data_IF_724226562713
#
_entry.id   IF_724226562713
#
_cell.length_a   1.000
_cell.length_b   1.000
_cell.length_c   1.000
_cell.angle_alpha   90.00
_cell.angle_beta   90.00
_cell.angle_gamma   90.00
#
_symmetry.space_group_name_H-M   'P 1'
#
loop_
_entity.id
_entity.type
_entity.pdbx_description
1 polymer ?
#
# COMPACT_ATOMS: atom_id res chain seq x y z
N UNK A 1 -8.81 -16.47 92.05
CA UNK A 1 -9.77 -15.36 90.91
C UNK A 1 -8.93 -14.28 90.08
N UNK A 2 -7.47 -14.14 90.51
CA UNK A 2 -6.44 -13.01 89.84
C UNK A 2 -5.84 -13.10 89.05
N UNK A 3 -5.52 -14.41 88.63
CA UNK A 3 -4.37 -14.83 87.34
C UNK A 3 -5.26 -15.11 86.10
N UNK A 4 -5.87 -15.36 85.90
CA UNK A 4 -6.82 -15.22 84.51
C UNK A 4 -6.98 -14.28 83.97
N UNK A 5 -7.33 -12.59 84.74
CA UNK A 5 -7.48 -11.55 83.46
C UNK A 5 -6.01 -11.01 83.02
N UNK A 6 -4.89 -11.00 84.24
CA UNK A 6 -3.51 -10.52 83.79
C UNK A 6 -3.22 -11.02 82.25
N UNK A 7 -3.43 -12.53 82.26
CA UNK A 7 -3.10 -12.89 81.03
C UNK A 7 -3.83 -12.85 79.61
N UNK A 8 -5.12 -12.76 79.76
CA UNK A 8 -5.94 -12.21 78.63
C UNK A 8 -5.38 -10.81 78.23
N UNK A 9 -5.28 -10.07 79.33
CA UNK A 9 -4.45 -8.42 78.95
C UNK A 9 -3.30 -8.37 78.22
N UNK A 10 -2.74 -9.68 78.30
CA UNK A 10 -1.32 -9.80 77.61
C UNK A 10 -1.51 -10.10 76.53
N UNK A 11 -2.61 -11.08 76.24
CA UNK A 11 -2.42 -12.22 74.88
C UNK A 11 -3.29 -10.81 73.75
N UNK A 12 -3.98 -10.25 74.06
CA UNK A 12 -4.72 -9.12 73.76
C UNK A 12 -4.04 -7.80 73.09
N UNK A 13 -2.65 -7.50 73.75
CA UNK A 13 -2.07 -6.58 73.28
C UNK A 13 -0.91 -7.12 72.28
N UNK A 14 -0.68 -8.81 72.30
CA UNK A 14 0.42 -9.01 71.27
C UNK A 14 -0.30 -9.52 70.39
N UNK A 15 -1.52 -9.57 70.04
CA UNK A 15 -2.76 -9.77 69.48
C UNK A 15 -2.57 -8.25 67.89
N UNK A 16 -3.02 -7.16 69.04
CA UNK A 16 -2.88 -5.87 68.28
C UNK A 16 -1.27 -5.33 67.75
N UNK A 17 0.01 -5.97 68.48
CA UNK A 17 1.20 -5.99 68.01
C UNK A 17 1.76 -7.10 66.58
N UNK A 18 1.22 -8.24 66.39
CA UNK A 18 1.36 -9.14 65.54
C UNK A 18 -0.26 -8.57 64.19
N UNK A 19 -0.94 -8.01 64.48
CA UNK A 19 -1.57 -7.29 63.55
C UNK A 19 -0.69 -5.90 62.93
N UNK A 20 -0.51 -5.70 63.82
CA UNK A 20 0.44 -4.07 63.28
C UNK A 20 1.37 -4.62 62.31
N UNK A 21 2.13 -5.50 62.68
CA UNK A 21 3.44 -5.95 61.99
C UNK A 21 2.79 -6.45 60.98
N UNK A 22 1.82 -7.75 60.65
CA UNK A 22 1.38 -7.64 59.50
C UNK A 22 0.95 -7.09 58.41
N UNK A 23 0.41 -5.49 58.87
CA UNK A 23 0.18 -4.38 58.38
C UNK A 23 1.43 -3.74 57.64
N UNK A 24 2.22 -3.48 58.56
CA UNK A 24 3.42 -3.13 58.05
C UNK A 24 4.40 -4.18 57.23
N UNK A 25 4.44 -5.31 57.33
CA UNK A 25 4.60 -6.30 55.92
C UNK A 25 4.16 -6.21 55.11
N UNK A 26 2.64 -6.27 54.93
CA UNK A 26 1.82 -5.99 54.00
C UNK A 26 2.22 -4.96 52.98
N UNK A 27 2.16 -4.00 53.81
CA UNK A 27 2.46 -2.13 53.27
C UNK A 27 3.92 -2.81 52.63
N UNK A 28 4.91 -3.05 53.14
CA UNK A 28 6.59 -3.05 52.68
C UNK A 28 6.31 -4.24 51.61
N UNK A 29 5.83 -5.28 51.38
CA UNK A 29 5.15 -6.04 50.18
C UNK A 29 4.37 -5.59 48.91
N UNK A 30 3.23 -4.72 49.46
CA UNK A 30 2.48 -4.19 48.60
C UNK A 30 4.17 -2.83 47.83
N UNK A 31 4.71 -2.14 48.69
CA UNK A 31 5.50 -1.44 48.71
C UNK A 31 6.49 -2.13 47.42
N UNK A 32 6.87 -2.97 47.98
CA UNK A 32 8.01 -3.77 47.04
C UNK A 32 7.68 -4.72 45.80
N UNK A 33 6.16 -4.95 45.74
CA UNK A 33 5.28 -5.72 45.09
C UNK A 33 5.10 -4.74 43.86
N UNK A 34 4.87 -3.34 44.00
CA UNK A 34 4.62 -2.19 43.32
C UNK A 34 6.08 -1.50 42.41
N UNK A 35 6.83 -1.74 43.40
CA UNK A 35 8.42 -1.03 42.92
C UNK A 35 8.76 -2.28 42.00
N UNK A 36 8.06 -3.84 42.04
CA UNK A 36 8.92 -4.53 41.05
C UNK A 36 8.07 -4.63 39.94
N UNK A 37 6.80 -4.33 40.16
CA UNK A 37 6.06 -4.31 38.69
C UNK A 37 6.53 -3.20 38.20
N UNK A 38 6.74 -2.01 38.59
CA UNK A 38 7.60 -0.48 38.04
C UNK A 38 8.64 -0.67 37.46
N UNK A 39 9.27 -1.73 37.32
CA UNK A 39 10.29 -2.39 36.36
C UNK A 39 9.45 -2.71 35.03
N UNK A 40 9.20 -1.47 34.15
CA UNK A 40 8.59 -1.66 32.62
C UNK A 40 9.02 -2.83 32.53
N UNK A 41 8.16 -3.50 31.36
CA UNK A 41 8.71 -4.60 30.29
C UNK A 41 9.10 -3.90 29.19
N UNK A 42 10.36 -2.60 28.82
CA UNK A 42 10.64 -2.60 28.44
C UNK A 42 11.49 -3.84 27.67
N UNK A 43 10.91 -3.04 25.92
CA UNK A 43 11.42 -4.24 25.33
C UNK A 43 12.71 -3.30 24.37
N UNK A 44 13.59 -4.03 24.10
CA UNK A 44 14.88 -3.91 23.32
C UNK A 44 14.59 -4.27 21.84
N UNK A 45 15.09 -3.65 20.79
CA UNK A 45 15.53 -3.96 19.63
C UNK A 45 16.40 -2.93 19.07
N UNK A 46 17.10 -3.27 18.07
CA UNK A 46 18.41 -3.29 17.88
C UNK A 46 17.75 -2.77 16.35
N UNK A 47 19.03 -1.21 16.11
CA UNK A 47 18.93 -0.56 14.97
C UNK A 47 19.80 -1.40 13.80
N UNK A 48 18.98 -1.44 12.79
CA UNK A 48 19.41 -2.20 11.66
C UNK A 48 19.65 -1.87 10.37
N UNK A 49 20.58 -1.61 9.13
CA UNK A 49 20.52 -1.46 8.33
C UNK A 49 19.53 -2.21 7.39
N UNK A 50 18.17 -1.99 6.99
CA UNK A 50 17.59 -1.99 5.99
C UNK A 50 17.19 -0.94 4.75
N UNK A 51 16.91 -2.17 3.44
CA UNK A 51 16.47 -1.34 2.38
C UNK A 51 14.78 -1.10 2.70
N UNK A 52 14.45 0.26 2.95
CA UNK A 52 13.37 0.83 2.85
C UNK A 52 12.81 1.50 1.61
N UNK A 53 11.56 0.81 1.20
CA UNK A 53 10.87 1.49 -0.24
C UNK A 53 9.34 1.96 0.19
N UNK A 54 9.01 2.90 -0.28
CA UNK A 54 7.70 2.82 -0.58
C UNK A 54 6.96 2.81 -2.31
N UNK A 55 5.40 2.69 -2.32
CA UNK A 55 5.13 2.23 -3.57
C UNK A 55 3.38 3.10 -3.48
N UNK A 56 3.91 3.59 -4.80
CA UNK A 56 2.40 4.34 -5.09
C UNK A 56 1.80 2.99 -5.73
N UNK A 57 0.29 2.97 -5.32
CA UNK A 57 0.02 1.10 -5.85
C UNK A 57 -1.68 1.88 -6.54
N UNK A 58 -1.97 1.21 -7.87
CA UNK A 58 -2.60 1.99 -8.60
C UNK A 58 -3.88 0.35 -9.29
N UNK A 59 -4.88 0.25 -9.58
CA UNK A 59 -5.65 -0.54 -9.80
C UNK A 59 -6.32 -0.13 -11.08
N UNK A 60 -6.08 -1.35 -11.77
CA UNK A 60 -6.72 -1.17 -13.37
C UNK A 60 -7.00 -2.79 -14.24
N UNK A 61 -7.07 -2.80 -14.88
CA UNK A 61 -7.27 -3.71 -16.37
C UNK A 61 -6.50 -3.73 -17.17
N UNK A 62 -6.47 -5.33 -17.76
CA UNK A 62 -5.64 -5.63 -19.27
C UNK A 62 -6.78 -5.25 -20.08
N UNK A 63 -6.24 -3.94 -20.93
CA UNK A 63 -6.72 -3.68 -22.63
C UNK A 63 -5.97 -3.83 -23.52
N UNK A 64 -6.75 -4.50 -25.00
CA UNK A 64 -6.08 -4.72 -26.10
C UNK A 64 -5.44 -3.43 -26.56
N UNK A 65 -3.84 -3.04 -26.51
CA UNK A 65 -3.21 -2.20 -27.30
C UNK A 65 -4.06 -1.70 -28.12
N UNK A 66 -4.60 -2.22 -29.27
CA UNK A 66 -5.28 -1.50 -30.32
C UNK A 66 -6.75 -2.06 -30.30
N UNK A 67 -7.61 -1.34 -30.12
CA UNK A 67 -8.80 -1.57 -30.66
C UNK A 67 -9.41 -0.63 -31.02
N UNK A 68 -9.90 -0.96 -32.88
CA UNK A 68 -10.38 0.29 -33.64
C UNK A 68 -11.44 -0.23 -34.33
N UNK A 69 -12.87 0.13 -34.23
CA UNK A 69 -13.64 0.35 -35.20
C UNK A 69 -13.38 1.29 -36.28
N UNK A 70 -13.48 0.16 -37.40
CA UNK A 70 -13.04 1.28 -38.69
C UNK A 70 -14.80 1.21 -39.10
N UNK A 71 -14.92 2.71 -40.11
CA UNK A 71 -16.09 3.27 -40.43
C UNK A 71 -15.36 4.05 -42.08
N UNK A 72 -16.84 3.67 -42.74
CA UNK A 72 -16.66 4.26 -43.75
C UNK A 72 -16.65 5.64 -44.51
N UNK A 73 -15.44 6.16 -45.17
CA UNK A 73 -15.27 7.38 -45.61
C UNK A 73 -15.79 7.99 -46.69
N UNK A 74 -16.71 6.68 -47.51
CA UNK A 74 -17.62 7.30 -48.71
C UNK A 74 -18.77 6.36 -48.55
N UNK A 75 -19.25 6.61 -49.43
CA UNK A 75 -20.62 5.67 -49.93
C UNK A 75 -20.54 4.73 -51.00
N UNK A 76 -21.02 3.66 -50.79
CA UNK A 76 -20.51 2.44 -51.51
C UNK A 76 -21.59 1.66 -51.14
N UNK A 77 -21.81 0.62 -52.07
CA UNK A 77 -22.77 -0.59 -52.22
C UNK A 77 -21.80 -2.10 -51.84
N UNK A 78 -21.98 -2.72 -51.05
CA UNK A 78 -21.13 -3.93 -50.88
C UNK A 78 -21.24 -5.28 -51.83
N UNK A 79 -20.00 -5.53 -52.48
CA UNK A 79 -20.14 -6.84 -53.57
C UNK A 79 -19.94 -7.84 -52.86
N UNK A 80 -18.55 -8.00 -51.93
CA UNK A 80 -18.15 -8.99 -51.64
C UNK A 80 -17.51 -8.62 -50.43
N UNK A 81 -17.44 -8.90 -49.62
CA UNK A 81 -16.60 -9.26 -48.11
C UNK A 81 -15.65 -10.47 -48.19
N UNK A 82 -14.65 -10.49 -47.33
CA UNK A 82 -13.50 -10.82 -47.74
C UNK A 82 -13.21 -11.89 -46.30
N UNK A 83 -14.10 -11.08 -45.23
CA UNK A 83 -13.34 -11.38 -44.12
C UNK A 83 -14.67 -12.19 -43.23
N UNK A 84 -14.30 -12.61 -41.89
CA UNK A 84 -15.60 -13.15 -41.55
C UNK A 84 -14.90 -12.94 -39.79
N UNK A 85 -16.41 -12.49 -39.27
CA UNK A 85 -15.94 -12.70 -37.51
C UNK A 85 -14.71 -13.81 -36.77
N UNK A 86 -13.84 -13.48 -36.22
CA UNK A 86 -12.85 -14.59 -35.74
C UNK A 86 -11.41 -14.26 -36.54
N UNK A 87 -11.99 -14.04 -37.68
CA UNK A 87 -10.74 -13.50 -38.68
C UNK A 87 -9.49 -12.83 -37.93
N UNK A 88 -7.88 -13.31 -38.68
CA UNK A 88 -7.19 -13.25 -37.87
C UNK A 88 -6.84 -11.93 -39.14
N UNK A 89 -6.53 -10.33 -39.05
CA UNK A 89 -6.03 -9.41 -40.50
C UNK A 89 -5.16 -9.27 -40.26
N UNK A 90 -3.97 -8.68 -41.34
CA UNK A 90 -2.79 -7.58 -41.29
C UNK A 90 -3.08 -6.15 -41.49
N UNK A 91 -2.69 -5.01 -41.36
CA UNK A 91 -2.69 -4.16 -41.82
C UNK A 91 -2.71 -3.87 -43.41
N UNK A 92 -3.67 -3.48 -44.14
CA UNK A 92 -4.07 -3.79 -45.63
C UNK A 92 -4.66 -4.49 -46.06
N UNK A 93 -4.70 -5.59 -45.77
CA UNK A 93 -5.70 -6.87 -46.20
C UNK A 93 -6.74 -6.47 -46.77
N UNK A 94 -7.69 -7.53 -47.75
CA UNK A 94 -8.55 -6.57 -47.60
C UNK A 94 -9.79 -6.95 -47.43
N UNK A 95 -10.39 -6.49 -46.71
CA UNK A 95 -12.22 -6.27 -45.90
C UNK A 95 -13.33 -6.85 -46.75
N UNK A 96 -13.02 -5.58 -47.73
CA UNK A 96 -14.38 -5.92 -48.33
C UNK A 96 -14.35 -5.04 -50.41
N UNK A 97 -15.24 -5.20 -50.84
CA UNK A 97 -14.97 -4.61 -52.31
C UNK A 97 -16.51 -4.18 -52.37
N UNK A 98 -16.38 -2.60 -53.14
CA UNK A 98 -17.71 -2.35 -53.61
C UNK A 98 -17.97 -2.52 -55.12
N UNK A 99 -19.05 -2.22 -55.30
CA UNK A 99 -19.83 -2.63 -56.85
C UNK A 99 -19.11 -1.65 -57.71
N UNK A 100 -18.77 -0.32 -57.24
CA UNK A 100 -17.72 -0.10 -58.38
C UNK A 100 -16.41 0.14 -57.97
N UNK A 101 -15.93 -1.03 -57.31
CA UNK A 101 -14.48 -1.77 -57.73
C UNK A 101 -13.57 -1.32 -56.97
N UNK A 102 -14.27 -0.38 -55.78
CA UNK A 102 -13.71 0.59 -54.60
C UNK A 102 -13.11 -1.13 -53.58
N UNK A 103 -12.13 -0.60 -52.93
CA UNK A 103 -11.60 -1.89 -52.00
C UNK A 103 -11.24 -1.02 -50.45
N UNK A 104 -11.65 -1.79 -49.90
CA UNK A 104 -11.48 -1.63 -48.11
C UNK A 104 -10.38 -2.42 -47.44
N UNK A 105 -9.59 -1.66 -46.61
CA UNK A 105 -8.42 -2.39 -46.72
C UNK A 105 -8.57 -2.44 -44.87
N UNK A 106 -8.02 -3.45 -44.35
CA UNK A 106 -7.79 -3.38 -42.45
C UNK A 106 -6.95 -2.05 -42.29
N UNK A 107 -7.48 -1.41 -41.49
CA UNK A 107 -6.93 -0.26 -40.50
C UNK A 107 -5.79 -0.41 -39.75
N UNK A 108 -5.45 -2.05 -39.39
CA UNK A 108 -4.66 -2.19 -38.54
C UNK A 108 -4.61 -3.88 -38.51
N UNK A 109 -3.33 -4.35 -38.06
CA UNK A 109 -3.52 -5.46 -37.51
C UNK A 109 -3.82 -6.19 -36.29
N UNK A 110 -4.73 -7.33 -36.13
CA UNK A 110 -5.83 -7.69 -35.11
C UNK A 110 -6.47 -8.63 -35.53
N UNK A 111 -7.52 -9.30 -34.68
CA UNK A 111 -8.92 -10.15 -34.87
C UNK A 111 -9.62 -9.38 -35.27
N UNK A 112 -10.77 -9.53 -36.08
CA UNK A 112 -12.15 -8.98 -36.39
C UNK A 112 -13.38 -9.42 -35.35
N UNK A 113 -13.64 -8.62 -34.28
CA UNK A 113 -14.52 -8.73 -33.24
C UNK A 113 -16.09 -8.72 -33.61
N UNK A 114 -15.91 -8.35 -34.69
CA UNK A 114 -17.50 -7.90 -35.32
C UNK A 114 -17.48 -7.51 -36.55
N UNK A 115 -18.20 -7.92 -37.27
CA UNK A 115 -18.07 -7.28 -38.76
C UNK A 115 -19.96 -6.63 -38.37
N UNK A 116 -19.83 -5.16 -39.12
CA UNK A 116 -21.27 -4.92 -39.28
C UNK A 116 -21.82 -4.83 -40.52
N UNK A 117 -21.36 -4.87 -41.99
CA UNK A 117 -21.61 -5.06 -43.21
C UNK A 117 -21.58 -6.54 -43.50
N UNK A 118 -23.12 -6.40 -44.83
CA UNK A 118 -23.13 -8.22 -45.57
C UNK A 118 -22.58 -7.04 -46.83
N UNK A 119 -22.69 -8.39 -47.58
CA UNK A 119 -22.87 -8.14 -49.08
C UNK A 119 -24.25 -8.04 -49.66
N UNK A 120 -24.84 -7.06 -50.89
CA UNK A 120 -25.68 -5.86 -50.91
C UNK A 120 -25.75 -4.94 -50.18
N UNK A 121 -25.17 -4.74 -48.72
CA UNK A 121 -25.89 -3.31 -48.03
C UNK A 121 -25.18 -2.26 -48.73
N UNK A 122 -25.70 -1.20 -48.91
CA UNK A 122 -25.84 0.04 -49.17
C UNK A 122 -24.89 0.79 -47.71
N UNK A 123 -23.76 1.31 -48.28
CA UNK A 123 -22.68 1.74 -47.28
C UNK A 123 -22.58 3.45 -46.87
N UNK A 124 -22.96 4.46 -46.28
CA UNK A 124 -22.90 5.89 -45.72
C UNK A 124 -21.10 6.19 -45.27
N UNK A 125 -20.71 7.13 -45.86
CA UNK A 125 -19.63 7.54 -44.67
C UNK A 125 -20.46 7.73 -42.90
N UNK A 126 -19.42 7.63 -42.24
CA UNK A 126 -19.55 7.40 -40.97
C UNK A 126 -20.26 5.82 -40.71
N UNK A 127 -20.50 4.96 -41.18
CA UNK A 127 -21.03 3.69 -40.89
C UNK A 127 -20.30 2.83 -40.80
N UNK A 128 -20.16 1.83 -39.86
CA UNK A 128 -19.23 0.91 -39.09
C UNK A 128 -18.90 -0.30 -40.22
N UNK A 129 -17.97 -0.31 -40.26
CA UNK A 129 -17.75 -1.67 -41.32
C UNK A 129 -17.34 -3.04 -40.28
N UNK A 130 -16.76 -2.38 -39.42
CA UNK A 130 -15.84 -3.58 -38.36
C UNK A 130 -15.12 -3.13 -37.33
N UNK A 131 -14.72 -3.97 -36.33
CA UNK A 131 -14.24 -3.69 -35.34
C UNK A 131 -12.93 -4.53 -35.20
N UNK A 132 -11.95 -4.27 -35.27
CA UNK A 132 -10.42 -5.07 -35.15
C UNK A 132 -9.99 -4.88 -34.08
N UNK A 133 -9.39 -6.07 -32.89
CA UNK A 133 -9.10 -5.48 -32.12
C UNK A 133 -7.57 -6.48 -31.85
N UNK A 134 -6.40 -5.94 -31.35
CA UNK A 134 -5.47 -6.70 -30.89
C UNK A 134 -5.13 -6.99 -29.81
N UNK A 135 -5.56 -8.69 -29.61
CA UNK A 135 -5.60 -9.32 -28.68
C UNK A 135 -4.26 -10.09 -27.98
N UNK A 136 -2.91 -9.91 -29.07
CA UNK A 136 -1.79 -10.54 -28.57
C UNK A 136 -0.72 -9.91 -27.95
N UNK A 137 -1.42 -8.42 -28.02
CA UNK A 137 -0.62 -7.24 -27.41
C UNK A 137 -1.43 -6.55 -26.51
N UNK A 138 -1.69 -6.80 -25.27
CA UNK A 138 -2.03 -6.33 -23.89
C UNK A 138 -1.42 -4.81 -23.50
N UNK A 139 -1.74 -4.42 -22.87
CA UNK A 139 -1.38 -3.08 -22.36
C UNK A 139 -2.07 -2.88 -21.29
N UNK A 140 -1.78 -2.75 -19.96
CA UNK A 140 -3.00 -2.01 -18.43
C UNK A 140 -3.26 -0.51 -18.55
N UNK A 141 -4.33 -0.34 -18.23
CA UNK A 141 -4.97 0.64 -18.21
C UNK A 141 -5.52 0.99 -16.67
N UNK A 142 -4.59 1.80 -16.23
CA UNK A 142 -5.07 2.47 -14.47
C UNK A 142 -5.71 3.69 -14.45
N UNK A 143 -6.47 3.92 -13.88
CA UNK A 143 -6.69 5.59 -13.33
C UNK A 143 -6.38 5.99 -11.96
N UNK A 144 -5.83 7.07 -12.38
CA UNK A 144 -4.57 7.65 -11.70
C UNK A 144 -5.36 8.83 -10.85
N UNK A 145 -5.69 9.21 -10.21
CA UNK A 145 -6.27 10.29 -9.28
C UNK A 145 -4.99 11.52 -9.21
N UNK A 146 -6.04 12.58 -9.69
CA UNK A 146 -5.11 14.36 -9.81
C UNK A 146 -4.04 14.51 -8.54
N UNK A 147 -4.08 14.11 -7.84
CA UNK A 147 -3.10 14.70 -6.71
C UNK A 147 -2.12 13.61 -6.73
N UNK A 148 -2.02 12.27 -7.13
CA UNK A 148 -0.68 11.10 -7.74
C UNK A 148 -0.63 11.41 -8.62
N UNK A 149 -0.94 11.56 -9.94
CA UNK A 149 -0.78 11.95 -11.21
C UNK A 149 0.57 11.98 -11.53
N UNK A 150 1.21 13.27 -10.69
CA UNK A 150 2.16 14.06 -10.84
C UNK A 150 3.25 13.20 -10.57
N UNK A 151 3.18 11.94 -9.60
CA UNK A 151 4.02 10.92 -9.26
C UNK A 151 4.62 9.93 -10.10
N UNK A 152 3.45 10.27 -11.77
CA UNK A 152 4.19 9.51 -12.68
C UNK A 152 4.80 9.88 -13.66
N UNK A 153 5.34 9.29 -14.37
CA UNK A 153 6.11 9.74 -15.96
C UNK A 153 6.54 9.14 -17.00
N UNK A 154 5.92 9.83 -18.20
CA UNK A 154 6.62 8.90 -19.75
C UNK A 154 7.78 8.02 -19.20
N UNK A 155 7.91 6.10 -19.51
CA UNK A 155 9.22 6.33 -19.24
C UNK A 155 9.43 5.03 -17.99
N UNK A 156 8.29 5.57 -16.76
CA UNK A 156 8.63 5.23 -15.59
C UNK A 156 8.12 3.68 -14.88
N UNK A 157 9.01 3.06 -14.62
CA UNK A 157 9.25 1.78 -14.36
C UNK A 157 7.96 1.37 -13.26
N UNK A 158 7.37 0.16 -13.18
CA UNK A 158 6.49 -0.40 -12.24
C UNK A 158 6.38 -1.96 -12.32
N UNK A 159 5.65 -2.53 -10.92
CA UNK A 159 5.62 -3.99 -11.34
C UNK A 159 4.01 -3.76 -11.39
N UNK A 160 3.79 -5.19 -12.45
CA UNK A 160 2.39 -5.01 -12.52
C UNK A 160 1.91 -6.70 -11.71
N UNK A 161 0.97 -6.93 -11.11
CA UNK A 161 0.43 -7.87 -10.46
C UNK A 161 -0.98 -8.32 -11.51
N UNK A 162 -1.06 -9.35 -11.73
CA UNK A 162 -2.00 -9.90 -12.61
C UNK A 162 -2.68 -10.61 -11.29
N UNK A 163 -3.56 -10.81 -10.28
CA UNK A 163 -3.95 -11.08 -9.61
C UNK A 163 -4.66 -12.71 -10.19
N UNK A 164 -5.40 -12.71 -11.26
CA UNK A 164 -5.77 -13.55 -11.61
C UNK A 164 -4.93 -14.79 -12.22
N UNK A 165 -3.51 -14.57 -12.40
CA UNK A 165 -2.64 -15.64 -12.93
C UNK A 165 -1.35 -15.55 -11.71
N UNK A 166 -1.55 -14.83 -10.61
CA UNK A 166 -0.85 -15.39 -9.40
C UNK A 166 0.76 -14.77 -10.12
N UNK A 167 0.87 -13.66 -10.67
CA UNK A 167 2.21 -13.48 -11.57
C UNK A 167 2.44 -11.85 -11.56
N UNK A 168 3.39 -11.70 -11.58
CA UNK A 168 4.56 -10.20 -11.40
C UNK A 168 5.21 -9.67 -12.64
N UNK A 169 5.03 -8.72 -13.44
CA UNK A 169 5.39 -8.68 -14.55
C UNK A 169 6.20 -7.28 -14.55
N UNK A 170 7.21 -6.61 -14.76
CA UNK A 170 7.58 -5.32 -15.30
C UNK A 170 6.61 -4.65 -16.52
N UNK A 171 6.37 -3.58 -16.12
CA UNK A 171 5.61 -2.36 -16.57
C UNK A 171 6.63 -0.98 -16.89
N UNK A 172 6.36 -0.61 -18.19
CA UNK A 172 6.89 0.79 -18.24
C UNK A 172 5.19 1.86 -18.86
N UNK A 173 4.99 3.18 -17.85
CA UNK A 173 4.24 3.97 -18.93
C UNK A 173 4.85 4.34 -20.22
N UNK A 174 3.64 4.33 -20.81
CA UNK A 174 3.96 4.34 -22.73
C UNK A 174 2.49 5.93 -22.53
N UNK A 175 1.89 5.94 -21.81
CA UNK A 175 0.95 7.19 -22.01
C UNK A 175 0.06 7.30 -20.87
N UNK A 176 -0.24 9.15 -20.80
CA UNK A 176 -0.50 9.51 -19.25
C UNK A 176 -1.65 10.58 -20.04
N UNK A 177 -2.96 9.82 -20.21
CA UNK A 177 -4.26 11.00 -20.32
C UNK A 177 -3.90 12.69 -19.85
N UNK A 178 -4.34 13.09 -20.68
CA UNK A 178 -4.47 14.64 -20.62
C UNK A 178 -6.04 15.37 -20.41
N UNK A 179 -7.11 14.07 -20.38
CA UNK A 179 -8.34 14.44 -19.85
C UNK A 179 -8.49 13.59 -18.66
N UNK A 180 -9.14 14.64 -17.99
CA UNK A 180 -9.80 13.77 -16.31
C UNK A 180 -11.19 13.32 -16.69
N UNK A 181 -11.62 11.98 -16.40
CA UNK A 181 -12.64 11.59 -16.46
C UNK A 181 -13.31 11.45 -15.19
N UNK A 182 -14.19 11.84 -15.30
CA UNK A 182 -14.92 12.19 -13.52
C UNK A 182 -15.67 11.30 -13.42
N UNK A 183 -15.36 10.15 -12.00
CA UNK A 183 -16.11 9.22 -12.10
C UNK A 183 -16.50 9.76 -10.60
N UNK A 184 -17.91 9.74 -9.95
CA UNK A 184 -18.67 9.77 -8.90
C UNK A 184 -18.05 11.22 -8.04
N UNK A 185 -17.73 12.10 -8.63
CA UNK A 185 -17.18 13.92 -8.39
C UNK A 185 -15.77 13.76 -7.92
N UNK A 186 -14.78 12.63 -8.30
CA UNK A 186 -13.36 12.28 -8.57
C UNK A 186 -13.01 12.37 -9.57
N UNK A 187 -11.74 13.10 -10.08
CA UNK A 187 -11.33 13.65 -11.36
C UNK A 187 -9.92 12.52 -11.66
N UNK A 188 -10.42 11.34 -12.45
CA UNK A 188 -9.32 10.29 -12.96
C UNK A 188 -8.54 10.80 -14.41
N UNK A 189 -7.51 10.28 -14.20
CA UNK A 189 -6.73 10.50 -15.57
C UNK A 189 -6.11 9.48 -15.83
N UNK A 190 -6.48 8.20 -16.96
CA UNK A 190 -6.50 7.18 -17.50
C UNK A 190 -4.69 7.01 -18.04
N UNK A 191 -3.83 6.31 -17.07
CA UNK A 191 -2.90 5.81 -17.63
C UNK A 191 -2.50 4.61 -18.12
N UNK A 192 -1.88 4.38 -19.17
CA UNK A 192 -1.47 3.03 -20.36
C UNK A 192 0.28 2.45 -19.50
N UNK A 193 0.21 1.29 -19.33
CA UNK A 193 1.59 0.67 -19.08
C UNK A 193 1.66 -0.42 -20.57
N UNK A 194 2.56 -0.41 -20.82
CA UNK A 194 3.24 -1.62 -22.13
C UNK A 194 3.66 -2.23 -20.91
N UNK A 195 3.27 -3.75 -21.05
CA UNK A 195 3.82 -4.88 -20.40
C UNK A 195 4.24 -6.30 -21.50
N UNK A 196 5.31 -7.10 -21.02
CA UNK A 196 4.82 -8.46 -21.51
C UNK A 196 3.97 -9.08 -20.61
N UNK A 197 2.67 -9.17 -21.43
CA UNK A 197 1.68 -9.94 -20.60
C UNK A 197 1.88 -11.76 -20.44
N UNK A 198 1.95 -12.25 -19.19
CA UNK A 198 2.11 -13.88 -18.85
C UNK A 198 1.12 -14.24 -19.13
N UNK A 199 1.49 -15.61 -19.52
CA UNK A 199 0.55 -16.74 -20.17
C UNK A 199 -0.81 -16.86 -19.59
N UNK A 200 -1.59 -17.24 -20.39
CA UNK A 200 -2.79 -17.23 -20.43
C UNK A 200 -3.78 -16.17 -19.85
N UNK A 201 -3.61 -14.73 -19.81
CA UNK A 201 -3.75 -13.19 -19.41
C UNK A 201 -5.41 -13.37 -21.22
N UNK A 202 -5.73 -12.43 -20.21
CA UNK A 202 -7.21 -11.88 -21.50
C UNK A 202 -7.18 -10.27 -21.06
N UNK A 203 -7.68 -10.13 -21.76
CA UNK A 203 -8.47 -8.82 -21.57
C UNK A 203 -9.52 -8.29 -20.77
N UNK A 204 -9.74 -7.52 -20.23
CA UNK A 204 -10.64 -7.40 -18.89
C UNK A 204 -10.27 -8.07 -17.56
N UNK A 205 -8.76 -8.66 -17.68
CA UNK A 205 -8.44 -9.11 -16.39
C UNK A 205 -8.13 -7.85 -15.12
N UNK A 206 -8.43 -7.80 -14.01
CA UNK A 206 -8.06 -7.39 -13.04
C UNK A 206 -6.27 -7.12 -12.83
N UNK A 207 -5.50 -5.78 -12.45
CA UNK A 207 -4.42 -5.81 -12.45
C UNK A 207 -4.38 -4.40 -10.77
N UNK A 208 -3.48 -5.06 -10.46
CA UNK A 208 -2.34 -4.08 -9.72
C UNK A 208 -1.09 -3.44 -9.93
N UNK A 209 -0.86 -2.24 -10.26
CA UNK A 209 0.19 -1.95 -10.30
C UNK A 209 0.94 -0.72 -9.33
N UNK A 210 2.25 -1.47 -9.11
CA UNK A 210 2.93 -0.93 -8.35
C UNK A 210 4.17 -0.13 -8.68
N UNK A 211 4.43 1.12 -8.41
CA UNK A 211 5.53 2.18 -8.65
C UNK A 211 5.82 2.96 -7.93
N UNK A 212 7.28 2.64 -7.68
CA UNK A 212 8.17 3.40 -6.41
C UNK A 212 8.27 4.59 -6.65
N UNK A 213 7.22 5.20 -5.17
CA UNK A 213 7.78 6.39 -5.19
C UNK A 213 9.06 7.04 -3.77
N UNK A 214 9.64 6.39 -2.82
CA UNK A 214 10.69 6.81 -2.05
C UNK A 214 11.51 5.33 -1.69
N UNK A 215 12.68 5.34 -1.68
CA UNK A 215 13.55 4.73 -1.11
C UNK A 215 14.78 5.10 -0.84
N UNK A 216 15.17 4.16 0.71
CA UNK A 216 16.26 4.67 1.56
C UNK A 216 17.16 3.14 1.62
N UNK A 217 18.36 2.92 0.55
CA UNK A 217 18.98 1.99 0.74
C UNK A 217 20.02 2.02 1.90
N UNK A 218 20.11 0.45 2.23
CA UNK A 218 21.00 0.34 3.24
C UNK A 218 20.78 1.46 4.79
N UNK A 219 20.04 1.73 5.37
CA UNK A 219 19.15 3.26 5.97
C UNK A 219 19.01 2.64 7.44
N UNK A 220 19.72 2.86 8.47
CA UNK A 220 19.58 2.64 9.85
C UNK A 220 18.28 2.75 9.64
N UNK A 221 17.44 1.93 10.32
CA UNK A 221 16.06 1.16 10.65
C UNK A 221 15.74 0.61 11.75
N UNK A 222 14.33 1.27 12.68
CA UNK A 222 13.73 0.47 13.49
C UNK A 222 12.41 0.24 13.41
N UNK A 223 11.68 -1.08 13.69
CA UNK A 223 9.87 -0.34 13.71
C UNK A 223 9.58 0.22 14.42
N UNK A 224 8.29 1.34 13.79
CA UNK A 224 7.43 2.06 14.28
C UNK A 224 7.02 2.29 15.47
N UNK A 225 6.98 0.82 16.18
CA UNK A 225 6.57 0.39 17.67
C UNK A 225 7.58 0.53 18.78
N UNK A 226 8.84 0.35 17.73
CA UNK A 226 10.26 0.86 18.87
C UNK A 226 10.33 2.81 18.92
N UNK A 227 9.44 3.61 18.18
CA UNK A 227 9.17 4.36 18.51
C UNK A 227 8.58 5.40 19.56
N UNK A 228 8.76 6.42 20.07
CA UNK A 228 7.76 7.01 20.85
C UNK A 228 7.76 8.81 20.75
N UNK A 229 6.97 9.19 21.13
CA UNK A 229 6.62 10.68 20.34
C UNK A 229 6.57 11.32 21.96
N UNK A 230 6.80 12.92 22.07
CA UNK A 230 6.64 13.57 23.32
C UNK A 230 5.33 13.99 22.78
N UNK A 231 5.09 15.32 23.80
CA UNK A 231 3.82 15.83 23.98
C UNK A 231 3.62 16.81 22.65
N UNK A 232 4.90 16.88 22.27
CA UNK A 232 5.31 17.95 21.17
C UNK A 232 4.54 17.42 19.77
N UNK A 233 4.61 15.72 19.52
CA UNK A 233 4.35 14.77 18.56
C UNK A 233 6.16 14.83 17.91
N UNK A 234 7.08 14.86 18.68
CA UNK A 234 8.58 14.72 18.40
C UNK A 234 8.68 13.39 18.69
N UNK A 235 9.17 12.50 17.51
CA UNK A 235 10.08 11.11 17.65
C UNK A 235 11.38 11.44 18.57
N UNK A 236 11.60 9.94 19.56
CA UNK A 236 12.41 9.73 20.33
C UNK A 236 12.86 8.61 20.35
N UNK A 237 13.82 7.61 21.16
CA UNK A 237 14.17 6.53 21.33
C UNK A 237 14.53 6.48 22.45
N UNK A 238 14.61 5.50 23.62
CA UNK A 238 14.96 5.25 25.04
C UNK A 238 16.67 4.57 24.55
N UNK A 239 17.80 4.69 24.86
CA UNK A 239 18.94 4.50 24.93
C UNK A 239 19.55 4.05 25.93
N UNK A 240 20.14 2.97 26.09
CA UNK A 240 20.93 2.82 28.19
C UNK A 240 22.39 3.65 28.15
N UNK A 241 22.00 4.78 28.65
CA UNK A 241 23.39 5.23 29.16
C UNK A 241 23.46 4.43 30.40
N UNK A 242 25.03 3.15 30.82
CA UNK A 242 24.88 2.73 31.87
C UNK A 242 24.08 1.93 32.38
N UNK A 243 23.37 2.25 33.48
CA UNK A 243 22.43 1.66 34.34
C UNK A 243 20.95 2.62 33.95
N UNK A 244 21.11 3.89 33.62
CA UNK A 244 19.92 4.49 33.11
C UNK A 244 19.55 4.57 31.87
N UNK A 245 18.24 4.99 31.40
CA UNK A 245 17.37 5.18 30.21
C UNK A 245 17.41 6.68 30.10
N UNK A 246 18.07 7.19 28.77
CA UNK A 246 18.12 8.71 28.12
C UNK A 246 17.31 8.40 27.11
N UNK A 247 16.57 9.12 26.80
CA UNK A 247 15.43 10.07 25.69
C UNK A 247 16.45 10.34 24.80
N UNK A 248 16.66 9.66 23.36
CA UNK A 248 17.68 10.70 22.59
C UNK A 248 16.67 10.82 21.34
N UNK A 249 16.69 12.05 20.50
CA UNK A 249 15.67 12.18 20.24
C UNK A 249 16.28 12.12 18.81
N UNK A 250 15.57 11.62 17.70
CA UNK A 250 15.94 11.12 16.83
C UNK A 250 14.70 11.72 15.36
N UNK A 251 15.70 11.68 14.45
CA UNK A 251 15.12 12.39 13.01
C UNK A 251 14.26 11.50 12.17
N UNK A 252 13.27 11.32 11.63
CA UNK A 252 12.74 10.13 10.54
C UNK A 252 12.52 10.32 9.06
N UNK A 253 12.80 9.34 8.38
CA UNK A 253 12.71 9.66 6.79
C UNK A 253 11.72 8.70 6.54
N UNK A 254 12.03 7.93 5.46
CA UNK A 254 11.01 7.07 4.41
C UNK A 254 10.42 6.05 5.53
N UNK A 255 9.15 5.90 5.54
CA UNK A 255 8.77 4.44 6.49
C UNK A 255 7.71 3.92 5.29
N UNK A 256 7.98 2.43 5.51
CA UNK A 256 7.21 1.48 4.45
C UNK A 256 5.97 1.45 5.84
N UNK A 257 5.89 1.70 6.79
CA UNK A 257 4.67 1.81 7.64
C UNK A 257 4.41 0.35 8.45
N UNK A 258 5.88 -0.50 8.30
CA UNK A 258 6.28 -1.68 9.53
C UNK A 258 7.59 -0.51 9.99
N UNK A 259 8.20 -0.56 9.37
CA UNK A 259 9.81 0.23 9.66
C UNK A 259 10.13 1.43 9.13
N UNK A 260 10.93 2.55 9.88
CA UNK A 260 10.90 3.69 9.28
C UNK A 260 12.35 4.26 9.36
N UNK A 261 12.97 4.83 8.46
CA UNK A 261 14.51 5.16 8.10
C UNK A 261 14.39 6.05 9.55
N UNK A 262 16.16 5.99 10.29
CA UNK A 262 16.11 6.87 11.04
C UNK A 262 17.66 7.87 10.64
N UNK A 263 17.47 9.07 10.26
CA UNK A 263 18.19 9.87 9.61
C UNK A 263 19.29 10.39 10.54
N UNK A 264 18.95 10.56 11.71
CA UNK A 264 20.08 11.11 12.88
C UNK A 264 19.30 10.41 13.82
N UNK A 265 20.48 10.71 14.79
CA UNK A 265 20.53 9.85 16.35
C UNK A 265 20.73 8.48 16.81
N UNK A 266 20.92 7.87 15.88
CA UNK A 266 21.19 6.80 16.05
C UNK A 266 22.13 5.74 14.65
N UNK A 267 22.54 5.09 15.27
CA UNK A 267 23.91 3.99 14.42
C UNK A 267 23.21 2.41 14.47
N UNK A 268 23.84 2.19 13.11
CA UNK A 268 23.87 0.79 12.98
C UNK A 268 24.15 -0.05 14.09
N UNK A 269 23.18 -1.19 15.02
CA UNK A 269 24.24 -1.86 16.10
C UNK A 269 23.77 -1.20 17.33
N UNK A 270 22.83 0.15 17.42
CA UNK A 270 22.43 0.51 18.72
C UNK A 270 21.90 -0.13 19.08
N UNK A 271 21.07 -0.41 20.49
CA UNK A 271 19.84 -0.45 21.27
C UNK A 271 19.07 0.18 21.90
N UNK A 272 18.08 0.28 21.11
CA UNK A 272 16.56 0.85 22.13
C UNK A 272 15.68 0.27 22.38
N UNK A 273 15.26 1.04 23.30
CA UNK A 273 14.34 0.22 24.36
C UNK A 273 13.14 1.20 24.23
N UNK A 274 11.84 0.19 24.67
CA UNK A 274 10.48 1.11 24.04
C UNK A 274 9.72 0.70 24.90
N UNK A 275 8.48 1.58 25.48
CA UNK A 275 7.30 0.10 26.24
C UNK A 275 6.43 -0.07 24.95
N UNK A 276 6.42 -1.71 25.06
CA UNK A 276 6.11 -2.66 24.11
C UNK A 276 4.50 -2.28 24.17
N UNK A 277 3.71 -2.19 25.24
CA UNK A 277 2.43 -1.83 25.60
C UNK A 277 2.01 -1.04 25.63
N UNK A 278 0.49 -0.67 25.01
CA UNK A 278 -0.35 0.85 24.97
C UNK A 278 -0.68 0.65 26.58
N UNK A 279 -0.69 -0.13 27.49
CA UNK A 279 -0.99 0.12 28.93
C UNK A 279 0.00 0.50 29.50
N UNK A 280 0.93 0.18 29.49
CA UNK A 280 2.16 0.55 29.77
C UNK A 280 2.33 2.16 29.35
N UNK A 281 2.73 2.61 28.18
CA UNK A 281 2.40 3.72 27.80
C UNK A 281 1.18 4.65 28.18
N UNK A 282 0.29 4.31 28.68
CA UNK A 282 -0.72 4.81 28.49
C UNK A 282 -0.82 5.13 30.36
N UNK A 283 -0.22 4.38 31.15
CA UNK A 283 0.12 4.16 32.63
C UNK A 283 1.07 5.24 32.70
N UNK A 284 2.18 5.23 31.88
CA UNK A 284 3.16 6.26 32.12
C UNK A 284 3.15 7.70 31.49
N UNK A 285 2.15 8.09 30.81
CA UNK A 285 1.71 9.49 30.48
C UNK A 285 0.94 9.87 31.69
N UNK A 286 -0.06 8.86 32.57
CA UNK A 286 -0.80 9.26 33.33
C UNK A 286 0.22 9.39 34.21
N UNK A 287 1.14 8.98 34.83
CA UNK A 287 2.03 9.17 36.03
C UNK A 287 2.71 10.61 35.65
N UNK A 288 2.98 11.06 34.58
CA UNK A 288 4.00 12.30 34.46
C UNK A 288 2.85 13.15 34.99
N UNK A 289 1.66 13.15 34.19
CA UNK A 289 0.26 14.09 34.05
C UNK A 289 -0.12 14.63 35.94
N UNK A 290 0.29 13.45 36.37
CA UNK A 290 -0.35 13.34 37.90
C UNK A 290 1.26 13.97 38.95
N UNK A 291 2.23 13.72 38.28
CA UNK A 291 3.55 14.32 38.99
C UNK A 291 3.36 15.74 38.92
N UNK A 292 3.18 16.65 37.45
CA UNK A 292 3.01 17.97 37.67
C UNK A 292 2.08 18.73 38.30
N UNK A 293 1.50 18.51 38.93
CA UNK A 293 0.40 18.61 40.24
C UNK A 293 0.79 18.48 41.64
N UNK A 294 1.79 19.02 41.91
CA UNK A 294 2.02 19.14 43.06
C UNK A 294 2.93 20.86 43.65
N UNK A 295 1.81 21.62 44.12
CA UNK A 295 2.27 22.83 44.67
C UNK A 295 3.05 22.18 46.28
#
# INVERSE_FOLDING_TARGET
MAAQQTARKKKRRLWIWLVLAAVLALGVWLYFSTAQVARQSLSRETAQLRDIATYYSFEGSLIPAKDQVQTAKESLKVKEVYVAEGDTVTEGDLLLRGTDGTRIHAACTGTVEALYVEADDPIQPGSQLCRIVDYDRLEVSVNVDEYDIDSLALGKEGTVYVNAVDAAVPGQVTEIGREAVNQGGVSFYPVKFAIEPPANVRSGMSVEVQVLDRQALAAVSLPLTAISYDEYNKPYVLVMNGEEYEARSITLGVSDGTNVQVLTGLTEGENVYYLSNDLARFFAMQQEMMGGMAP
#
